data_IF_849564826373
#
_entry.id   IF_849564826373
#
_cell.length_a   1.000
_cell.length_b   1.000
_cell.length_c   1.000
_cell.angle_alpha   90.00
_cell.angle_beta   90.00
_cell.angle_gamma   90.00
#
_symmetry.space_group_name_H-M   'P 1'
#
loop_
_entity.id
_entity.type
_entity.pdbx_description
1 polymer ?
#
# COMPACT_ATOMS: atom_id res chain seq x y z
N UNK A 1 14.43 22.12 -4.23
CA UNK A 1 15.91 21.69 -5.25
C UNK A 1 15.11 19.96 -5.59
N UNK A 2 14.81 19.58 -4.92
CA UNK A 2 13.98 18.61 -5.34
C UNK A 2 12.35 18.56 -6.22
N UNK A 3 11.43 19.11 -5.90
CA UNK A 3 10.99 19.52 -6.76
C UNK A 3 11.01 20.21 -8.05
N UNK A 4 12.17 20.89 -8.34
CA UNK A 4 12.72 21.07 -9.76
C UNK A 4 13.26 20.46 -10.55
N UNK A 5 13.87 19.04 -9.69
CA UNK A 5 14.39 17.82 -10.18
C UNK A 5 13.37 16.64 -11.23
N UNK A 6 12.24 16.84 -10.23
CA UNK A 6 11.08 16.26 -10.44
C UNK A 6 10.15 16.67 -11.93
N UNK A 7 10.31 17.80 -11.95
CA UNK A 7 9.79 18.89 -13.01
C UNK A 7 10.20 18.79 -13.84
N UNK A 8 11.56 18.98 -13.89
CA UNK A 8 12.51 18.08 -15.52
C UNK A 8 12.78 16.99 -15.41
N UNK A 9 12.59 16.02 -14.83
CA UNK A 9 12.33 14.52 -15.40
C UNK A 9 11.06 14.65 -15.64
N UNK A 10 9.93 14.98 -15.55
CA UNK A 10 8.68 15.07 -15.85
C UNK A 10 8.82 15.67 -17.54
N UNK A 11 8.93 16.78 -17.74
CA UNK A 11 9.62 17.31 -19.25
C UNK A 11 10.52 16.41 -19.95
N UNK A 12 11.57 15.91 -19.40
CA UNK A 12 12.29 15.14 -20.27
C UNK A 12 11.78 13.79 -20.83
N UNK A 13 10.46 13.37 -19.75
CA UNK A 13 10.11 12.14 -19.84
C UNK A 13 8.93 12.19 -20.84
N UNK A 14 8.43 13.22 -21.19
CA UNK A 14 7.12 13.68 -21.95
C UNK A 14 7.92 14.23 -23.24
N UNK A 15 9.32 14.54 -23.84
CA UNK A 15 9.50 14.34 -24.92
C UNK A 15 9.87 13.41 -25.61
N UNK A 16 10.55 12.44 -24.70
CA UNK A 16 10.44 10.70 -25.38
C UNK A 16 9.49 9.75 -25.91
N UNK A 17 8.42 10.02 -24.72
CA UNK A 17 6.92 9.40 -25.15
C UNK A 17 6.91 10.36 -26.46
N UNK A 18 6.51 11.52 -26.75
CA UNK A 18 6.30 12.52 -27.65
C UNK A 18 7.17 12.29 -29.27
N UNK A 19 8.78 12.27 -28.98
CA UNK A 19 9.17 11.41 -29.90
C UNK A 19 9.16 9.79 -30.10
N UNK A 20 8.95 8.78 -29.48
CA UNK A 20 8.50 7.77 -29.78
C UNK A 20 6.94 7.76 -30.65
N UNK A 21 6.29 8.33 -29.75
CA UNK A 21 4.70 8.64 -30.84
C UNK A 21 4.65 8.84 -32.21
N UNK A 22 5.81 9.49 -32.89
CA UNK A 22 6.04 10.03 -33.80
C UNK A 22 6.66 9.22 -34.79
N UNK A 23 7.61 8.33 -34.14
CA UNK A 23 7.86 7.06 -35.27
C UNK A 23 7.25 5.59 -35.45
N UNK A 24 6.33 5.93 -35.09
CA UNK A 24 5.12 4.78 -35.45
C UNK A 24 4.36 5.22 -35.95
N UNK A 25 3.95 6.52 -36.02
CA UNK A 25 3.20 7.16 -37.46
C UNK A 25 3.77 7.39 -38.79
N UNK A 26 5.15 7.25 -38.89
CA UNK A 26 6.21 7.51 -40.64
C UNK A 26 6.20 6.22 -41.05
N UNK A 27 6.06 5.02 -40.52
CA UNK A 27 5.41 3.62 -40.52
C UNK A 27 4.85 3.06 -41.37
N UNK A 28 3.31 3.95 -41.83
CA UNK A 28 2.37 3.29 -42.27
C UNK A 28 1.51 3.99 -43.31
N UNK A 29 2.43 4.73 -43.84
CA UNK A 29 1.63 5.34 -45.39
C UNK A 29 2.54 4.43 -46.85
N UNK A 30 2.16 3.61 -46.89
CA UNK A 30 1.85 3.00 -48.06
C UNK A 30 0.57 3.45 -48.96
N UNK A 31 1.02 4.00 -50.02
CA UNK A 31 0.15 4.58 -51.15
C UNK A 31 -0.08 3.64 -52.12
N UNK A 32 -1.54 2.77 -52.12
CA UNK A 32 -1.15 2.17 -53.38
C UNK A 32 -1.80 2.49 -54.67
N UNK A 33 -1.34 2.27 -55.73
CA UNK A 33 -1.14 2.70 -57.01
C UNK A 33 -3.10 2.25 -57.48
N UNK A 34 -3.47 2.90 -58.75
CA UNK A 34 -4.41 3.33 -59.17
C UNK A 34 -5.25 2.08 -59.48
N UNK A 35 -6.60 1.87 -59.49
CA UNK A 35 -7.32 0.85 -60.31
C UNK A 35 -8.40 1.91 -60.73
N UNK A 36 -9.51 1.28 -61.58
CA UNK A 36 -10.28 1.88 -62.59
C UNK A 36 -11.96 2.49 -61.63
N UNK A 37 -12.94 3.38 -62.69
CA UNK A 37 -13.83 3.77 -62.16
C UNK A 37 -14.78 3.28 -61.96
N UNK A 38 -15.16 2.23 -60.86
CA UNK A 38 -17.04 1.53 -60.45
C UNK A 38 -17.09 1.26 -58.95
N UNK A 39 -16.77 2.47 -58.32
CA UNK A 39 -17.49 2.31 -57.33
C UNK A 39 -17.65 3.60 -56.47
N UNK A 40 -19.16 4.22 -57.00
CA UNK A 40 -18.85 5.51 -56.64
C UNK A 40 -19.73 6.29 -55.76
N UNK A 41 -20.79 4.91 -54.88
CA UNK A 41 -21.41 5.23 -53.45
C UNK A 41 -21.13 4.72 -52.12
N UNK A 42 -20.32 3.59 -52.17
CA UNK A 42 -19.77 3.64 -50.91
C UNK A 42 -18.50 3.84 -50.32
N UNK A 43 -17.75 4.22 -51.34
CA UNK A 43 -16.65 4.92 -51.03
C UNK A 43 -16.71 6.65 -50.30
N UNK A 44 -17.60 7.56 -50.70
CA UNK A 44 -17.75 8.73 -49.71
C UNK A 44 -18.19 8.53 -48.43
N UNK A 45 -18.86 7.35 -48.27
CA UNK A 45 -19.36 7.49 -46.77
C UNK A 45 -18.01 7.04 -46.29
N UNK A 46 -17.16 6.33 -47.01
CA UNK A 46 -15.96 5.72 -45.76
C UNK A 46 -14.96 6.82 -45.73
N UNK A 47 -15.20 7.86 -47.31
CA UNK A 47 -13.87 8.73 -47.14
C UNK A 47 -14.86 9.51 -46.34
N UNK A 48 -15.72 10.26 -45.68
CA UNK A 48 -15.97 11.13 -45.15
C UNK A 48 -15.91 10.67 -43.54
N UNK A 49 -15.87 9.21 -43.43
CA UNK A 49 -15.64 8.82 -42.07
C UNK A 49 -14.18 9.38 -42.20
N UNK A 50 -13.86 8.94 -42.92
CA UNK A 50 -11.83 9.20 -42.80
C UNK A 50 -11.31 10.19 -42.56
N UNK A 51 -11.99 11.27 -43.51
CA UNK A 51 -11.63 12.29 -43.40
C UNK A 51 -12.34 13.48 -42.16
N UNK A 52 -12.99 12.96 -41.61
CA UNK A 52 -13.52 13.69 -40.49
C UNK A 52 -12.64 12.64 -39.43
N UNK A 53 -12.19 11.51 -39.06
CA UNK A 53 -10.85 11.67 -38.49
C UNK A 53 -9.70 11.44 -38.45
N UNK A 54 -9.06 12.26 -40.03
CA UNK A 54 -8.66 13.20 -40.42
C UNK A 54 -8.19 14.25 -39.82
N UNK A 55 -9.26 15.51 -40.01
CA UNK A 55 -9.23 16.38 -39.33
C UNK A 55 -9.36 16.46 -37.25
N UNK A 56 -9.33 15.70 -36.89
CA UNK A 56 -9.48 15.39 -35.85
C UNK A 56 -8.22 14.27 -35.26
N UNK A 57 -6.93 14.04 -36.18
CA UNK A 57 -6.12 13.18 -35.49
C UNK A 57 -5.10 13.86 -34.90
N UNK A 58 -5.28 15.43 -34.50
CA UNK A 58 -4.15 15.44 -33.83
C UNK A 58 -4.68 15.59 -32.20
N UNK A 59 -5.76 15.11 -31.87
CA UNK A 59 -6.32 15.14 -30.70
C UNK A 59 -5.92 13.65 -30.17
N UNK A 60 -5.56 13.08 -29.28
CA UNK A 60 -5.25 11.84 -28.24
C UNK A 60 -7.25 11.62 -27.42
N UNK A 61 -7.94 12.68 -27.78
CA UNK A 61 -9.06 12.54 -26.96
C UNK A 61 -9.65 11.20 -27.27
N UNK A 62 -9.84 10.55 -28.62
CA UNK A 62 -10.37 9.07 -28.71
C UNK A 62 -10.21 8.72 -28.35
N UNK A 63 -9.00 7.74 -27.30
CA UNK A 63 -8.10 6.98 -26.31
C UNK A 63 -9.27 7.05 -25.16
N UNK A 64 -9.80 7.99 -24.77
CA UNK A 64 -10.48 8.19 -23.52
C UNK A 64 -12.14 7.83 -23.49
N UNK A 65 -12.34 7.08 -24.67
CA UNK A 65 -13.83 6.66 -24.71
C UNK A 65 -14.62 7.98 -24.88
N UNK A 66 -14.24 8.83 -25.20
CA UNK A 66 -14.95 9.73 -24.95
C UNK A 66 -15.61 10.35 -26.47
N UNK A 67 -16.84 10.31 -27.02
CA UNK A 67 -18.14 10.63 -28.09
C UNK A 67 -17.13 11.57 -28.75
N UNK A 68 -16.53 11.65 -29.83
CA UNK A 68 -15.90 13.08 -30.53
C UNK A 68 -16.82 13.61 -31.75
N UNK A 69 -18.00 12.55 -32.38
CA UNK A 69 -19.15 12.27 -33.49
C UNK A 69 -19.21 13.85 -33.64
N UNK A 70 -19.60 14.48 -31.98
CA UNK A 70 -20.79 15.62 -32.06
C UNK A 70 -19.99 16.77 -32.18
N UNK A 71 -18.33 17.13 -32.34
CA UNK A 71 -17.32 18.39 -32.71
C UNK A 71 -17.45 18.58 -33.74
N UNK A 72 -18.01 19.77 -34.37
CA UNK A 72 -17.26 20.61 -35.37
C UNK A 72 -16.57 20.40 -36.14
N UNK A 73 -16.22 20.13 -37.33
CA UNK A 73 -14.62 19.79 -38.05
C UNK A 73 -13.75 21.30 -38.21
N UNK A 74 -12.64 20.57 -37.49
CA UNK A 74 -12.01 21.93 -37.24
C UNK A 74 -11.87 23.20 -38.41
N UNK A 75 -11.56 22.56 -39.74
CA UNK A 75 -12.18 23.48 -41.30
C UNK A 75 -13.39 24.10 -41.28
N UNK A 76 -14.67 23.26 -40.46
CA UNK A 76 -15.87 23.91 -40.95
C UNK A 76 -16.60 25.00 -40.28
N UNK A 77 -15.69 25.46 -39.48
CA UNK A 77 -16.14 26.53 -38.06
C UNK A 77 -16.15 28.12 -38.58
N UNK A 78 -16.99 27.95 -39.60
CA UNK A 78 -17.00 29.64 -40.29
C UNK A 78 -18.10 30.85 -39.45
N UNK A 79 -19.05 30.82 -38.78
CA UNK A 79 -19.58 31.25 -38.03
C UNK A 79 -19.28 31.91 -36.50
N UNK A 80 -19.32 32.73 -36.16
CA UNK A 80 -19.34 33.03 -34.84
C UNK A 80 -19.86 32.03 -33.77
N UNK A 81 -21.10 31.84 -34.12
CA UNK A 81 -22.03 30.73 -32.84
C UNK A 81 -21.93 29.72 -33.23
N UNK A 82 -21.31 28.92 -34.32
CA UNK A 82 -20.53 28.09 -33.94
C UNK A 82 -19.50 27.40 -33.02
N UNK A 83 -18.62 28.41 -33.32
CA UNK A 83 -17.16 28.63 -32.46
C UNK A 83 -17.60 28.76 -31.25
N UNK A 84 -18.74 29.64 -31.18
CA UNK A 84 -19.20 29.42 -29.33
C UNK A 84 -19.91 27.95 -28.99
N UNK A 85 -20.14 27.48 -29.78
CA UNK A 85 -21.01 26.17 -29.62
C UNK A 85 -19.78 25.06 -29.55
N UNK A 86 -18.81 25.02 -30.57
CA UNK A 86 -17.57 24.31 -29.88
C UNK A 86 -16.68 24.57 -29.43
N UNK A 87 -16.38 25.63 -28.66
CA UNK A 87 -15.65 25.99 -27.31
C UNK A 87 -16.61 25.26 -26.17
N UNK A 88 -18.12 25.38 -26.32
CA UNK A 88 -19.05 24.55 -25.11
C UNK A 88 -18.70 23.18 -24.68
N UNK A 89 -18.54 22.41 -25.87
CA UNK A 89 -18.79 20.85 -26.58
C UNK A 89 -17.17 20.61 -26.31
N UNK A 90 -16.11 21.42 -26.31
CA UNK A 90 -14.41 21.01 -25.86
C UNK A 90 -14.59 20.97 -24.13
N UNK A 91 -15.14 22.18 -23.67
CA UNK A 91 -15.13 22.10 -22.73
C UNK A 91 -15.83 21.45 -21.74
N UNK A 92 -17.06 20.50 -22.26
CA UNK A 92 -17.59 19.42 -21.75
C UNK A 92 -17.01 18.39 -22.11
N UNK A 93 -16.13 17.73 -23.34
CA UNK A 93 -15.18 16.52 -23.55
C UNK A 93 -13.89 17.01 -22.19
N UNK A 94 -13.37 18.01 -22.47
CA UNK A 94 -12.59 17.97 -21.10
C UNK A 94 -12.99 17.89 -20.11
N UNK A 95 -13.84 17.74 -19.45
CA UNK A 95 -15.02 17.64 -18.14
C UNK A 95 -14.77 16.16 -18.38
N UNK A 96 -14.87 15.06 -19.38
CA UNK A 96 -15.68 13.73 -19.11
C UNK A 96 -14.14 13.44 -19.34
N UNK A 97 -12.86 13.72 -20.08
CA UNK A 97 -11.49 12.88 -20.06
C UNK A 97 -11.44 13.05 -18.69
N UNK A 98 -11.23 14.38 -18.11
CA UNK A 98 -11.05 14.50 -16.21
C UNK A 98 -11.84 13.55 -15.29
N UNK A 99 -13.34 13.19 -16.04
CA UNK A 99 -13.97 12.83 -15.10
C UNK A 99 -13.22 10.96 -14.96
N UNK A 100 -13.32 10.58 -16.28
CA UNK A 100 -12.71 9.20 -17.00
C UNK A 100 -11.65 8.84 -16.16
N UNK A 101 -10.49 9.80 -15.74
CA UNK A 101 -9.53 9.76 -15.45
C UNK A 101 -9.81 9.66 -14.08
N UNK A 102 -10.32 10.49 -13.64
CA UNK A 102 -10.69 10.75 -12.11
C UNK A 102 -11.49 9.04 -11.52
N UNK A 103 -12.61 8.59 -12.22
CA UNK A 103 -13.02 7.51 -12.06
C UNK A 103 -11.78 5.99 -12.17
N UNK A 104 -11.04 6.17 -13.12
CA UNK A 104 -9.59 5.19 -12.82
C UNK A 104 -8.68 5.19 -12.06
N UNK A 105 -8.44 6.95 -11.45
CA UNK A 105 -7.92 7.04 -10.42
C UNK A 105 -8.24 6.64 -8.94
N UNK A 106 -9.69 7.03 -8.84
CA UNK A 106 -10.24 6.35 -7.63
C UNK A 106 -9.97 4.33 -7.35
N UNK A 107 -10.00 3.90 -8.37
CA UNK A 107 -10.01 2.70 -8.30
C UNK A 107 -8.46 2.13 -7.99
N UNK A 108 -7.80 2.90 -8.41
CA UNK A 108 -6.32 2.61 -8.13
C UNK A 108 -6.06 3.13 -6.77
N UNK A 109 -6.65 4.00 -6.21
CA UNK A 109 -6.30 4.73 -4.45
C UNK A 109 -7.07 3.34 -3.83
N UNK A 110 -8.52 2.73 -4.05
CA UNK A 110 -9.28 1.74 -3.91
C UNK A 110 -8.16 0.66 -3.44
N UNK A 111 -8.11 0.48 -4.56
CA UNK A 111 -6.47 -0.94 -4.52
C UNK A 111 -5.59 -0.51 -3.71
N UNK A 112 -5.15 0.40 -3.78
CA UNK A 112 -3.74 1.26 -2.62
C UNK A 112 -4.34 0.82 -1.31
N UNK A 113 -5.54 1.25 -0.83
CA UNK A 113 -6.68 0.99 0.82
C UNK A 113 -6.31 -0.48 1.40
N UNK A 114 -6.87 -1.40 0.25
CA UNK A 114 -6.70 -2.74 -0.19
C UNK A 114 -5.55 -3.25 0.34
N UNK A 115 -4.48 -3.01 -0.26
CA UNK A 115 -3.08 -3.63 -0.28
C UNK A 115 -2.53 -3.15 1.17
N UNK A 116 -2.47 -1.66 1.77
CA UNK A 116 -2.34 -1.31 3.08
C UNK A 116 -2.77 -2.12 3.94
N UNK A 117 -4.41 -2.41 3.80
CA UNK A 117 -4.81 -3.62 4.61
C UNK A 117 -4.28 -4.47 4.64
N UNK A 118 -4.19 -5.44 3.62
CA UNK A 118 -3.37 -6.46 3.58
C UNK A 118 -2.16 -6.72 4.15
N UNK A 119 -1.17 -5.66 4.19
CA UNK A 119 0.26 -5.58 4.58
C UNK A 119 0.08 -5.20 6.25
N UNK A 120 -0.77 -4.99 6.92
CA UNK A 120 -0.67 -4.52 8.23
C UNK A 120 -1.39 -5.43 8.78
N UNK A 121 -2.39 -6.52 7.99
CA UNK A 121 -2.08 -8.32 8.96
C UNK A 121 -1.29 -8.88 8.49
N UNK A 122 -0.17 -8.83 7.12
CA UNK A 122 1.09 -9.93 7.40
C UNK A 122 1.99 -8.77 8.63
N UNK A 123 2.17 -7.63 8.56
CA UNK A 123 2.58 -7.31 10.11
C UNK A 123 2.12 -7.53 11.19
N UNK A 124 1.00 -7.45 11.43
CA UNK A 124 0.82 -8.18 12.52
C UNK A 124 1.62 -9.44 12.79
N UNK A 125 0.95 -10.52 12.15
CA UNK A 125 1.91 -11.97 12.06
C UNK A 125 3.48 -11.61 12.28
N UNK A 126 3.72 -10.84 11.47
CA UNK A 126 5.77 -10.63 11.45
C UNK A 126 5.68 -10.19 13.09
N UNK A 127 4.65 -9.22 13.63
CA UNK A 127 4.77 -8.82 15.12
C UNK A 127 5.06 -9.77 16.18
N UNK A 128 3.80 -11.08 15.97
CA UNK A 128 3.87 -11.79 16.48
C UNK A 128 4.96 -13.12 16.68
N UNK A 129 5.49 -13.30 15.12
CA UNK A 129 6.76 -13.82 15.26
C UNK A 129 8.23 -13.41 15.57
N UNK A 130 7.86 -11.93 15.53
CA UNK A 130 8.95 -11.34 16.56
C UNK A 130 9.04 -11.65 17.69
N UNK A 131 7.74 -11.00 18.22
CA UNK A 131 7.31 -11.56 20.09
C UNK A 131 7.57 -12.54 20.48
N UNK A 132 7.64 -13.78 19.40
CA UNK A 132 7.99 -15.10 19.18
C UNK A 132 9.04 -15.53 19.73
N UNK A 133 10.46 -14.66 18.57
CA UNK A 133 11.82 -15.04 19.08
C UNK A 133 12.36 -13.92 19.79
N UNK A 134 11.77 -13.00 20.43
CA UNK A 134 12.15 -12.20 21.22
C UNK A 134 12.91 -10.82 20.84
N UNK A 135 12.67 -11.00 19.25
CA UNK A 135 13.36 -10.19 17.98
C UNK A 135 12.77 -8.51 18.26
N UNK A 136 13.89 -7.78 18.72
CA UNK A 136 13.62 -5.88 18.28
C UNK A 136 13.62 -5.42 17.14
N UNK A 137 13.49 -6.24 16.19
CA UNK A 137 13.26 -5.69 14.85
C UNK A 137 12.42 -4.66 14.42
N UNK A 138 12.31 -3.66 13.97
CA UNK A 138 11.18 -2.46 13.77
C UNK A 138 10.42 -3.44 12.30
N UNK A 139 9.41 -3.51 12.48
CA UNK A 139 8.54 -4.02 11.35
C UNK A 139 8.32 -2.85 10.82
N UNK A 140 8.00 -2.89 9.05
CA UNK A 140 8.12 -1.79 8.36
C UNK A 140 7.02 -1.47 8.03
N UNK A 141 6.20 -0.37 8.23
CA UNK A 141 4.65 -0.57 8.40
C UNK A 141 3.85 1.17 7.76
N UNK A 142 3.77 1.00 6.01
CA UNK A 142 3.46 1.72 5.07
C UNK A 142 1.88 2.77 6.00
N UNK A 143 1.83 3.61 5.89
CA UNK A 143 0.98 4.49 5.92
C UNK A 143 0.36 5.70 4.48
N UNK A 144 -0.40 6.33 4.82
CA UNK A 144 -1.05 7.30 3.75
C UNK A 144 -0.43 8.55 4.04
N UNK A 145 0.31 8.78 2.98
CA UNK A 145 0.93 10.23 3.37
C UNK A 145 -0.11 11.39 3.47
N UNK A 146 0.09 12.38 4.51
CA UNK A 146 -0.33 13.72 4.03
C UNK A 146 -0.83 13.99 3.13
N UNK A 147 0.23 14.38 1.91
CA UNK A 147 -0.04 14.58 0.50
C UNK A 147 -1.08 13.55 -0.29
N UNK A 148 -1.63 12.65 0.89
CA UNK A 148 -2.41 11.44 -0.28
C UNK A 148 -4.43 11.57 0.37
N UNK A 149 -4.15 12.64 1.72
CA UNK A 149 -4.93 12.91 2.55
C UNK A 149 -5.39 14.18 2.32
N UNK A 150 -5.98 14.59 1.69
CA UNK A 150 -6.05 16.43 1.50
C UNK A 150 -7.24 16.43 2.22
N UNK A 151 -7.86 15.90 3.02
CA UNK A 151 -9.01 16.39 4.63
C UNK A 151 -7.49 16.91 5.36
N UNK A 152 -6.35 16.05 5.54
CA UNK A 152 -6.22 16.63 6.91
C UNK A 152 -5.13 17.72 7.01
N UNK A 153 -5.83 18.37 5.58
CA UNK A 153 -5.36 20.12 5.54
C UNK A 153 -5.97 21.11 6.16
N UNK A 154 -7.06 20.35 6.64
CA UNK A 154 -8.03 21.25 7.01
C UNK A 154 -8.15 21.04 8.64
N UNK A 155 -7.79 19.67 9.11
CA UNK A 155 -7.33 19.40 10.50
C UNK A 155 -6.58 19.62 11.03
N UNK A 156 -6.49 20.41 12.07
CA UNK A 156 -5.53 20.89 12.79
C UNK A 156 -5.68 20.04 14.22
N UNK A 157 -4.40 19.18 14.35
CA UNK A 157 -3.43 18.30 15.25
C UNK A 157 -3.46 19.06 16.41
N UNK A 158 -3.76 18.93 17.85
CA UNK A 158 -3.33 19.12 18.66
C UNK A 158 -1.52 19.53 19.14
N UNK A 159 -1.43 18.33 18.84
CA UNK A 159 0.21 18.52 18.65
C UNK A 159 0.35 20.14 17.89
N UNK A 160 0.17 20.32 16.77
CA UNK A 160 0.51 21.95 16.01
C UNK A 160 0.39 23.05 17.13
N UNK A 161 -0.69 23.06 17.85
CA UNK A 161 -0.81 23.65 19.00
C UNK A 161 -0.04 23.94 19.90
N UNK A 162 0.80 24.89 20.01
CA UNK A 162 1.90 25.09 21.01
C UNK A 162 1.16 25.92 22.55
N UNK A 163 0.43 26.47 22.42
CA UNK A 163 -0.32 27.01 23.44
C UNK A 163 -1.20 25.92 24.65
N UNK A 164 -0.95 25.43 26.04
CA UNK A 164 -1.56 24.86 26.38
C UNK A 164 -2.76 24.89 26.55
N UNK A 165 -3.87 24.58 26.71
CA UNK A 165 -5.22 24.26 26.85
C UNK A 165 -5.67 25.28 28.11
N UNK A 166 -6.16 26.09 27.92
CA UNK A 166 -6.79 27.02 29.55
C UNK A 166 -7.85 26.48 29.44
N UNK A 167 -7.97 25.89 30.93
CA UNK A 167 -9.12 25.21 31.26
C UNK A 167 -9.55 26.33 32.72
N UNK A 168 -11.03 26.28 32.56
CA UNK A 168 -11.66 26.74 33.51
C UNK A 168 -11.22 25.76 35.13
N UNK A 169 -11.73 26.78 36.22
CA UNK A 169 -11.85 25.63 37.27
C UNK A 169 -12.78 24.79 37.78
N UNK A 170 -13.77 24.90 37.10
CA UNK A 170 -14.42 23.64 37.15
C UNK A 170 -14.30 22.78 36.08
N UNK A 171 -13.71 23.17 34.82
CA UNK A 171 -12.83 21.79 34.10
C UNK A 171 -11.95 21.01 34.68
N UNK A 172 -11.37 21.72 35.33
CA UNK A 172 -9.95 21.42 36.17
C UNK A 172 -10.41 20.21 37.41
N UNK A 173 -11.54 20.80 37.94
CA UNK A 173 -12.22 19.54 39.04
C UNK A 173 -12.53 18.39 38.72
N UNK A 174 -13.20 18.65 37.38
CA UNK A 174 -14.42 17.74 36.51
C UNK A 174 -12.98 16.69 36.11
N UNK A 175 -11.99 17.24 35.61
CA UNK A 175 -11.05 16.26 34.98
C UNK A 175 -10.50 15.41 35.51
N UNK A 176 -9.94 16.04 36.84
CA UNK A 176 -9.25 15.41 37.90
C UNK A 176 -10.55 14.63 39.02
N UNK A 177 -11.34 14.67 38.73
CA UNK A 177 -12.41 13.76 39.58
C UNK A 177 -12.22 12.31 38.36
N UNK A 178 -12.96 12.70 36.73
CA UNK A 178 -12.47 11.36 35.76
C UNK A 178 -11.07 11.15 36.11
N UNK A 179 -9.97 11.36 35.98
CA UNK A 179 -8.50 11.14 36.43
C UNK A 179 -8.96 9.57 37.17
N UNK A 180 -9.10 10.50 38.56
CA UNK A 180 -9.22 9.63 39.94
C UNK A 180 -9.96 8.90 39.87
N UNK A 181 -11.19 8.70 39.10
CA UNK A 181 -12.20 7.14 38.94
C UNK A 181 -11.84 6.34 37.94
N UNK A 182 -11.23 7.20 36.82
CA UNK A 182 -10.16 5.71 35.39
C UNK A 182 -9.13 5.06 36.71
N UNK A 183 -8.41 5.60 37.62
CA UNK A 183 -7.19 4.93 38.41
C UNK A 183 -7.69 4.23 39.18
N UNK A 184 -8.87 4.68 40.01
CA UNK A 184 -9.82 3.65 40.67
C UNK A 184 -10.30 2.93 39.92
N UNK A 185 -10.66 2.83 38.67
CA UNK A 185 -11.06 1.11 37.96
C UNK A 185 -10.00 0.69 37.57
N UNK A 186 -9.25 1.14 36.83
CA UNK A 186 -7.67 0.26 37.09
C UNK A 186 -7.48 -0.62 38.44
N UNK A 187 -7.37 0.14 38.92
CA UNK A 187 -6.95 -0.44 40.67
C UNK A 187 -7.86 -1.93 41.17
N UNK A 188 -8.89 -1.38 40.37
CA UNK A 188 -10.52 -2.49 40.77
C UNK A 188 -9.84 -3.76 40.01
N UNK A 189 -9.79 -3.29 38.71
CA UNK A 189 -9.52 -4.45 37.28
C UNK A 189 -8.15 -5.13 38.10
N UNK A 190 -7.35 -4.50 38.37
CA UNK A 190 -6.14 -5.25 39.42
C UNK A 190 -6.24 -6.34 40.20
N UNK A 191 -7.22 -5.93 40.82
CA UNK A 191 -8.06 -6.72 42.29
C UNK A 191 -8.75 -7.94 41.93
N UNK A 192 -9.06 -7.45 40.82
CA UNK A 192 -10.34 -8.80 40.57
C UNK A 192 -10.32 -9.79 39.31
N UNK A 193 -8.61 -10.08 39.18
CA UNK A 193 -8.00 -10.82 37.86
C UNK A 193 -8.34 -12.35 38.59
N UNK A 194 -9.59 -12.95 39.67
CA UNK A 194 -9.35 -14.44 39.81
C UNK A 194 -9.27 -15.49 39.24
N UNK A 195 -9.68 -15.09 37.74
CA UNK A 195 -9.88 -15.61 36.85
C UNK A 195 -8.30 -16.26 35.84
N UNK A 196 -7.87 -14.72 35.65
CA UNK A 196 -6.29 -14.88 35.41
C UNK A 196 -5.13 -15.70 36.06
N UNK A 197 -5.51 -15.40 37.74
CA UNK A 197 -4.90 -16.09 38.70
C UNK A 197 -5.20 -17.71 39.01
N UNK A 198 -5.81 -17.91 38.50
CA UNK A 198 -6.76 -19.57 38.76
C UNK A 198 -6.14 -20.02 37.07
N UNK A 199 -6.31 -19.57 36.19
CA UNK A 199 -4.93 -20.14 34.76
C UNK A 199 -3.57 -20.09 34.86
N UNK A 200 -3.15 -19.15 35.80
CA UNK A 200 -2.04 -19.27 36.36
C UNK A 200 -1.50 -20.73 37.27
N UNK A 201 -2.58 -19.93 38.03
CA UNK A 201 -2.18 -21.68 38.88
C UNK A 201 -2.34 -22.94 38.71
N UNK A 202 -3.32 -23.12 37.48
CA UNK A 202 -3.45 -24.33 37.40
C UNK A 202 -3.28 -24.70 35.73
N UNK A 203 -2.84 -23.97 34.96
CA UNK A 203 -2.31 -23.84 33.42
C UNK A 203 -1.06 -23.26 33.40
N UNK A 204 -0.35 -22.39 34.38
CA UNK A 204 0.98 -21.85 34.00
C UNK A 204 0.79 -20.66 33.13
N UNK A 205 -1.04 -20.17 32.98
CA UNK A 205 -0.97 -18.91 32.35
C UNK A 205 -1.54 -19.21 31.00
N UNK A 206 -1.48 -20.21 30.32
CA UNK A 206 -1.63 -20.10 29.08
C UNK A 206 -2.85 -21.29 28.95
N UNK A 207 -3.90 -21.08 28.01
CA UNK A 207 -5.16 -21.93 27.85
C UNK A 207 -4.49 -23.13 26.54
N UNK A 208 -3.96 -22.61 25.61
CA UNK A 208 -3.25 -23.48 24.88
C UNK A 208 -1.82 -23.22 24.53
N UNK A 209 -1.19 -24.58 25.17
CA UNK A 209 0.34 -24.67 24.75
C UNK A 209 1.09 -24.30 23.04
N UNK A 210 1.03 -23.88 22.66
CA UNK A 210 1.70 -23.02 21.42
C UNK A 210 3.07 -23.84 21.36
N UNK A 211 3.51 -24.11 20.66
CA UNK A 211 4.89 -25.24 19.68
C UNK A 211 5.57 -24.31 20.09
N UNK A 212 5.22 -22.36 20.09
CA UNK A 212 6.63 -21.45 20.41
C UNK A 212 6.61 -21.63 22.36
N UNK A 213 5.53 -22.18 22.65
CA UNK A 213 5.95 -21.88 24.70
C UNK A 213 6.68 -23.02 25.02
N UNK A 214 6.79 -23.87 24.23
CA UNK A 214 7.80 -24.77 24.65
C UNK A 214 9.24 -24.62 24.54
N UNK A 215 9.56 -23.63 23.40
CA UNK A 215 10.56 -23.18 23.81
C UNK A 215 11.48 -22.03 25.14
N UNK A 216 10.37 -21.57 25.82
CA UNK A 216 10.61 -21.35 26.86
C UNK A 216 10.83 -21.97 28.20
N UNK A 217 10.30 -23.18 28.05
CA UNK A 217 10.91 -23.95 29.23
C UNK A 217 12.24 -24.56 29.99
N UNK A 218 12.82 -23.97 30.84
CA UNK A 218 14.58 -24.91 30.95
C UNK A 218 14.12 -26.06 31.33
N UNK A 219 14.70 -26.65 30.95
CA UNK A 219 15.04 -28.34 31.64
C UNK A 219 15.95 -28.02 33.05
N UNK A 220 14.90 -27.89 34.18
CA UNK A 220 15.37 -27.74 35.28
C UNK A 220 16.83 -28.39 35.56
N UNK A 221 17.80 -27.67 36.38
CA UNK A 221 18.88 -28.39 36.64
C UNK A 221 18.82 -30.09 37.49
N UNK A 222 19.55 -31.06 37.32
CA UNK A 222 19.05 -32.05 38.39
C UNK A 222 19.67 -31.41 40.03
N UNK A 223 19.02 -31.30 40.92
CA UNK A 223 19.52 -30.90 42.34
C UNK A 223 20.30 -31.52 43.08
N UNK A 224 21.30 -32.60 42.70
CA UNK A 224 22.69 -33.21 42.79
C UNK A 224 23.72 -31.99 42.22
N UNK A 225 23.48 -31.55 41.44
CA UNK A 225 23.91 -30.63 40.41
C UNK A 225 24.31 -29.51 40.90
N UNK A 226 23.03 -29.08 41.78
CA UNK A 226 22.82 -27.87 42.42
C UNK A 226 23.42 -27.48 43.50
N UNK A 227 23.71 -28.71 44.49
CA UNK A 227 23.92 -29.05 45.88
C UNK A 227 25.09 -29.44 45.88
N UNK A 228 25.96 -30.43 44.79
CA UNK A 228 27.17 -30.99 45.30
C UNK A 228 28.45 -30.67 44.46
N UNK A 229 29.85 -30.98 44.29
CA UNK A 229 30.34 -30.34 43.52
C UNK A 229 31.30 -31.85 42.79
N UNK A 230 31.44 -31.70 41.75
CA UNK A 230 31.64 -32.25 40.58
C UNK A 230 32.33 -33.99 40.58
N UNK A 231 33.39 -33.33 42.17
CA UNK A 231 34.49 -34.57 42.49
C UNK A 231 33.44 -35.18 43.75
N UNK A 232 31.88 -35.22 44.05
CA UNK A 232 31.53 -35.97 44.94
C UNK A 232 30.91 -36.95 44.31
N UNK A 233 30.48 -36.86 43.11
CA UNK A 233 28.97 -37.54 42.08
C UNK A 233 29.78 -39.22 42.30
N UNK A 234 28.56 -39.69 42.43
CA UNK A 234 28.46 -41.04 42.39
C UNK A 234 28.26 -41.14 40.59
N UNK A 235 29.06 -42.92 40.00
CA UNK A 235 28.76 -43.37 38.82
C UNK A 235 27.39 -43.32 38.19
N UNK A 236 26.28 -43.38 38.75
CA UNK A 236 24.84 -43.33 38.57
C UNK A 236 24.40 -41.65 38.43
N UNK A 237 24.99 -40.88 39.52
CA UNK A 237 24.70 -39.35 39.19
C UNK A 237 25.55 -38.69 37.76
N UNK A 238 26.71 -39.31 37.74
CA UNK A 238 27.62 -38.96 36.27
C UNK A 238 26.70 -39.47 35.06
N UNK A 239 26.07 -40.47 34.79
CA UNK A 239 25.13 -41.08 33.90
C UNK A 239 23.75 -40.00 33.97
N UNK A 240 23.29 -39.85 35.30
CA UNK A 240 22.20 -38.66 34.69
C UNK A 240 22.18 -37.70 34.61
N UNK A 241 23.69 -36.73 35.08
CA UNK A 241 23.67 -35.31 34.07
C UNK A 241 24.69 -35.68 32.85
N UNK A 242 25.08 -36.73 32.22
CA UNK A 242 25.33 -37.04 31.07
C UNK A 242 23.35 -37.04 30.20
N UNK A 243 22.75 -37.79 30.69
CA UNK A 243 21.72 -37.79 30.28
C UNK A 243 20.64 -36.27 29.83
N UNK A 244 21.13 -35.59 30.94
CA UNK A 244 20.85 -33.85 31.18
C UNK A 244 21.23 -33.37 30.27
N UNK A 245 22.35 -33.43 29.66
CA UNK A 245 23.56 -32.58 28.81
C UNK A 245 23.04 -32.93 27.71
N UNK A 246 22.19 -34.29 27.32
CA UNK A 246 21.67 -34.60 26.24
C UNK A 246 20.55 -34.07 25.98
N UNK A 247 19.74 -34.36 26.83
CA UNK A 247 17.95 -33.68 26.53
C UNK A 247 18.61 -32.18 26.45
N UNK A 248 19.04 -31.27 27.16
CA UNK A 248 19.41 -29.79 26.81
C UNK A 248 19.81 -29.83 25.50
N UNK A 249 20.73 -30.33 24.81
CA UNK A 249 21.43 -30.29 23.42
C UNK A 249 20.45 -30.34 22.44
N UNK A 250 19.74 -31.85 22.60
CA UNK A 250 18.20 -31.97 21.81
C UNK A 250 17.41 -30.81 22.16
N UNK A 251 16.89 -30.20 23.33
CA UNK A 251 16.48 -28.67 23.50
C UNK A 251 16.55 -28.12 22.55
N UNK A 252 18.01 -27.51 22.44
CA UNK A 252 18.52 -26.48 22.28
C UNK A 252 18.27 -26.71 21.02
N UNK A 253 18.69 -28.22 19.68
CA UNK A 253 18.93 -28.34 18.61
C UNK A 253 17.12 -28.20 18.10
N UNK A 254 16.17 -28.34 18.62
CA UNK A 254 14.71 -28.17 18.26
C UNK A 254 14.46 -26.84 18.48
N UNK A 255 14.95 -25.52 19.56
CA UNK A 255 15.04 -24.46 19.61
C UNK A 255 15.59 -23.64 18.33
N UNK A 256 16.39 -23.75 17.65
CA UNK A 256 17.15 -23.50 16.49
C UNK A 256 16.64 -23.98 15.36
N UNK A 257 15.84 -24.97 15.27
CA UNK A 257 15.26 -25.43 14.15
C UNK A 257 14.02 -24.71 14.15
N UNK A 258 13.01 -23.87 15.52
CA UNK A 258 11.85 -23.53 15.36
C UNK A 258 12.29 -21.94 15.20
N UNK A 259 13.28 -21.31 15.58
CA UNK A 259 13.90 -20.09 15.34
C UNK A 259 14.26 -20.22 13.55
N UNK A 260 15.07 -20.79 12.82
CA UNK A 260 14.91 -20.85 11.60
C UNK A 260 13.46 -20.99 11.08
N UNK A 261 12.72 -21.85 11.43
CA UNK A 261 11.74 -22.32 11.09
C UNK A 261 10.32 -20.42 10.72
N UNK A 262 10.58 -20.15 11.82
CA UNK A 262 9.79 -18.66 11.83
C UNK A 262 10.44 -17.50 11.38
N UNK A 263 11.60 -17.84 11.45
CA UNK A 263 12.91 -16.50 10.61
C UNK A 263 12.17 -17.13 8.93
N UNK A 264 12.43 -18.47 8.65
CA UNK A 264 12.36 -18.07 6.83
C UNK A 264 10.79 -17.97 6.66
N UNK A 265 9.57 -18.09 7.79
CA UNK A 265 8.50 -17.49 7.30
C UNK A 265 8.33 -15.87 7.63
N UNK A 266 8.66 -15.32 8.20
CA UNK A 266 9.01 -13.62 8.29
C UNK A 266 9.67 -13.22 7.31
N UNK A 267 10.71 -13.93 6.74
CA UNK A 267 11.41 -13.23 4.95
C UNK A 267 10.38 -13.80 4.61
N UNK A 268 9.94 -14.90 4.59
CA UNK A 268 8.86 -15.03 3.23
C UNK A 268 7.67 -14.48 3.19
N UNK A 269 6.83 -13.93 4.32
CA UNK A 269 6.34 -13.13 4.32
C UNK A 269 6.67 -11.46 3.95
N UNK A 270 7.71 -10.91 4.69
CA UNK A 270 8.64 -9.70 3.81
C UNK A 270 8.76 -9.78 2.16
N UNK A 271 9.15 -11.20 1.46
CA UNK A 271 9.07 -10.98 0.24
C UNK A 271 8.25 -11.02 -0.35
N UNK A 272 6.60 -11.54 0.03
CA UNK A 272 5.58 -11.23 -0.20
C UNK A 272 4.90 -9.57 -0.31
N UNK A 273 5.05 -9.39 1.06
CA UNK A 273 4.92 -7.55 1.09
C UNK A 273 6.01 -6.59 -0.23
N UNK A 274 6.83 -7.27 -0.46
CA UNK A 274 7.65 -6.44 -1.56
C UNK A 274 7.04 -6.86 -2.86
N UNK A 275 7.08 -7.89 -3.11
CA UNK A 275 5.80 -8.37 -4.44
C UNK A 275 4.50 -7.85 -4.59
N UNK A 276 3.97 -7.54 -3.59
CA UNK A 276 2.65 -6.98 -3.50
C UNK A 276 2.97 -4.96 -3.68
N UNK A 277 4.10 -4.91 -3.57
CA UNK A 277 4.24 -3.07 -3.45
C UNK A 277 4.95 -2.64 -4.70
N UNK A 278 5.55 -3.75 -5.25
CA UNK A 278 6.05 -3.91 -6.89
C UNK A 278 5.01 -4.10 -7.92
N UNK A 279 4.25 -4.18 -7.66
CA UNK A 279 2.65 -5.03 -8.63
C UNK A 279 2.23 -3.97 -8.69
N UNK A 280 2.10 -3.19 -7.46
CA UNK A 280 1.08 -2.25 -7.28
C UNK A 280 1.67 -1.02 -8.13
N UNK A 281 3.28 -1.00 -7.53
CA UNK A 281 4.20 0.58 -8.33
C UNK A 281 3.62 0.29 -10.20
N UNK A 282 3.85 -0.89 -10.04
CA UNK A 282 3.59 -1.03 -12.14
C UNK A 282 2.14 -0.20 -12.50
N UNK A 283 0.60 -0.64 -11.52
CA UNK A 283 -0.01 -0.24 -11.81
C UNK A 283 -0.23 1.60 -11.55
N UNK A 284 0.58 2.32 -11.00
CA UNK A 284 0.63 3.54 -10.59
C UNK A 284 1.40 4.57 -11.54
N UNK A 285 2.56 3.42 -12.03
CA UNK A 285 3.30 3.44 -13.37
C UNK A 285 2.47 3.78 -14.63
N UNK A 286 1.45 2.98 -14.99
CA UNK A 286 0.42 2.59 -16.20
C UNK A 286 -0.71 3.90 -15.76
N UNK A 287 -0.61 4.45 -14.60
CA UNK A 287 -2.08 5.63 -14.06
C UNK A 287 -1.18 6.95 -14.43
N UNK A 288 0.23 7.16 -14.07
CA UNK A 288 0.94 8.17 -14.46
C UNK A 288 0.61 8.56 -15.75
N UNK A 289 1.34 6.90 -17.17
CA UNK A 289 1.43 7.57 -18.17
C UNK A 289 -0.27 8.01 -18.43
N UNK A 290 -1.13 7.53 -18.49
CA UNK A 290 -2.76 7.48 -18.78
C UNK A 290 -2.86 8.98 -18.17
N UNK A 291 -2.35 9.50 -16.99
CA UNK A 291 -2.41 11.31 -16.43
C UNK A 291 -1.69 12.33 -17.47
N UNK A 292 -0.55 11.84 -17.82
CA UNK A 292 0.09 12.61 -19.11
C UNK A 292 -0.82 12.79 -20.42
N UNK A 293 -1.10 11.17 -20.65
CA UNK A 293 -2.20 11.17 -21.84
C UNK A 293 -2.90 11.93 -21.80
N UNK A 294 -3.86 11.84 -20.43
CA UNK A 294 -5.22 13.01 -20.47
C UNK A 294 -4.94 14.26 -20.71
N UNK A 295 -3.86 14.78 -19.56
CA UNK A 295 -2.95 16.22 -19.73
C UNK A 295 -2.77 16.79 -21.26
N UNK A 296 -2.24 15.83 -22.27
CA UNK A 296 -1.63 16.35 -23.32
C UNK A 296 -3.31 16.26 -24.44
N UNK A 297 -4.24 15.67 -24.19
CA UNK A 297 -5.28 15.85 -24.50
C UNK A 297 -5.96 16.70 -24.47
N UNK A 298 -6.18 17.28 -22.97
CA UNK A 298 -6.59 18.67 -22.91
C UNK A 298 -5.93 20.17 -23.43
N UNK A 299 -4.79 20.32 -23.33
CA UNK A 299 -3.83 20.86 -23.65
C UNK A 299 -3.67 21.48 -25.18
N UNK A 300 -3.90 20.43 -25.83
CA UNK A 300 -3.72 20.34 -27.40
C UNK A 300 -5.55 20.93 -28.00
#
# INVERSE_FOLDING_TARGET
>A
IERRRIEIAEKKLRRQIFSESSTVHETSVDVPAREDPSTLDNEEEHREQKTQSIALIGSVSNEFQVDTSILYNQFELYTPEQKWTQIVLLNNLIYKIKEAFNKEFETAYQRKLQELAKIREKNIRIKQINADLDDTTPVWEPDLTEKEKPILLFDVKDSEVKVERYYTPEQLKQLEEQRLNEERRRQMEKLDNWRERGLNEMMGGVLQVRREDELKKEIPKPPFAVEKPEDEWTEMEKQVYQQYLQRVKEQQEERDKLRKVLSTEASKINEQIQENCDAFEQILIQLHRRRILAQTAVIQ
#
